data_IF_000388578151
#
_entry.id   IF_000388578151
#
_cell.length_a   1.000
_cell.length_b   1.000
_cell.length_c   1.000
_cell.angle_alpha   90.00
_cell.angle_beta   90.00
_cell.angle_gamma   90.00
#
_symmetry.space_group_name_H-M   'P 1'
#
loop_
_entity.id
_entity.type
_entity.pdbx_description
1 polymer ?
#
# COMPACT_ATOMS: atom_id res chain seq x y z
N UNK A 1 -15.87 -8.67 0.97
CA UNK A 1 -14.45 -9.21 0.19
C UNK A 1 -13.36 -8.32 0.85
N UNK A 2 -12.37 -8.78 1.21
CA UNK A 2 -11.37 -7.71 2.06
C UNK A 2 -10.77 -7.04 1.15
N UNK A 3 -10.55 -5.46 1.81
CA UNK A 3 -9.33 -4.98 1.18
C UNK A 3 -7.95 -5.73 1.24
N UNK A 4 -7.37 -5.13 -0.40
CA UNK A 4 -6.12 -5.77 -0.22
C UNK A 4 -4.89 -4.79 -0.75
N UNK A 5 -3.91 -5.10 -0.68
CA UNK A 5 -2.10 -4.26 -0.48
C UNK A 5 -1.69 -4.86 -2.03
N UNK A 6 -0.87 -4.94 -2.99
CA UNK A 6 -0.24 -5.03 -3.79
C UNK A 6 0.80 -4.30 -3.76
N UNK A 7 2.22 -4.79 -3.38
CA UNK A 7 3.33 -4.80 -3.27
C UNK A 7 4.39 -4.85 -4.10
N UNK A 8 4.76 -3.88 -4.84
CA UNK A 8 6.24 -4.25 -5.86
C UNK A 8 7.08 -4.71 -5.50
N UNK A 9 7.50 -6.25 -5.76
CA UNK A 9 8.65 -6.56 -5.25
C UNK A 9 9.45 -6.60 -6.18
N UNK A 10 10.01 -5.94 -6.90
CA UNK A 10 11.26 -5.72 -7.51
C UNK A 10 11.59 -3.87 -8.06
N UNK A 11 10.75 -2.73 -7.12
CA UNK A 11 10.91 -1.88 -6.99
C UNK A 11 12.17 -1.96 -5.91
N UNK A 12 12.99 -0.90 -6.04
CA UNK A 12 14.33 -0.10 -5.86
C UNK A 12 15.11 1.22 -6.49
N UNK A 13 15.68 1.64 -5.33
CA UNK A 13 16.36 2.70 -5.65
C UNK A 13 17.26 2.58 -6.99
N UNK A 14 18.15 3.14 -7.88
CA UNK A 14 19.46 2.78 -8.76
C UNK A 14 20.51 1.95 -8.16
N UNK A 15 21.09 1.23 -8.17
CA UNK A 15 21.90 0.42 -7.28
C UNK A 15 20.95 -0.10 -6.04
N UNK A 16 20.65 0.05 -5.75
CA UNK A 16 19.64 -0.67 -4.07
C UNK A 16 19.27 -1.82 -4.49
N UNK A 17 18.85 -2.67 -3.53
CA UNK A 17 18.18 -4.00 -3.12
C UNK A 17 16.61 -3.57 -3.45
N UNK A 18 15.70 -4.73 -4.51
CA UNK A 18 14.24 -4.05 -3.70
C UNK A 18 13.86 -4.70 -2.74
N UNK A 19 13.27 -4.27 -1.84
CA UNK A 19 12.72 -4.32 -0.33
C UNK A 19 11.19 -5.14 -0.49
N UNK A 20 10.45 -4.71 -1.65
CA UNK A 20 8.71 -4.97 -1.26
C UNK A 20 8.49 -6.16 -0.88
N UNK A 21 9.93 -7.10 -1.27
CA UNK A 21 8.71 -8.45 -0.72
C UNK A 21 9.33 -8.73 0.96
N UNK A 22 10.36 -8.17 1.49
CA UNK A 22 10.96 -8.29 3.02
C UNK A 22 9.79 -7.42 3.37
N UNK A 23 9.53 -6.20 2.60
CA UNK A 23 7.89 -5.47 3.58
C UNK A 23 6.84 -6.02 4.25
N UNK A 24 6.60 -6.66 2.46
CA UNK A 24 5.08 -7.43 2.65
C UNK A 24 4.94 -8.80 4.04
N UNK A 25 6.37 -9.48 4.30
CA UNK A 25 6.67 -9.98 5.22
C UNK A 25 6.25 -8.99 6.90
N UNK A 26 7.06 -8.45 6.91
CA UNK A 26 6.68 -7.52 7.71
C UNK A 26 5.87 -7.36 8.04
N UNK A 27 5.24 -6.22 7.33
CA UNK A 27 3.37 -5.82 6.84
C UNK A 27 2.37 -7.28 7.30
N UNK A 28 2.25 -8.07 6.66
CA UNK A 28 1.51 -9.44 7.20
C UNK A 28 1.68 -9.87 8.75
N UNK A 29 2.39 -9.49 9.16
CA UNK A 29 3.04 -9.80 10.53
C UNK A 29 2.87 -8.42 11.34
N UNK A 30 2.84 -7.17 11.05
CA UNK A 30 2.13 -5.96 12.02
C UNK A 30 0.60 -5.75 11.57
N UNK A 31 0.29 -6.05 10.46
CA UNK A 31 -1.05 -6.27 10.45
C UNK A 31 -1.96 -7.35 11.10
N UNK A 32 -1.19 -8.18 10.83
CA UNK A 32 -1.79 -9.40 11.88
C UNK A 32 -1.92 -8.80 13.71
N UNK A 33 -0.54 -7.99 14.19
CA UNK A 33 -0.81 -7.73 15.60
C UNK A 33 -1.66 -6.28 15.59
N UNK A 34 -1.81 -5.75 15.52
CA UNK A 34 -3.00 -4.67 15.12
C UNK A 34 -4.29 -5.42 14.67
N UNK A 35 -4.66 -6.89 14.45
CA UNK A 35 -6.27 -7.09 14.35
C UNK A 35 -6.74 -6.19 13.08
N UNK A 36 -5.83 -6.10 12.26
CA UNK A 36 -6.15 -5.84 10.61
C UNK A 36 -6.86 -6.86 9.77
N UNK A 37 -7.94 -6.99 9.35
CA UNK A 37 -8.21 -7.80 8.65
C UNK A 37 -7.54 -7.41 6.72
N UNK A 38 -6.66 -7.35 6.28
CA UNK A 38 -6.51 -6.94 4.92
C UNK A 38 -5.61 -8.18 4.38
N UNK A 39 -5.59 -8.27 2.87
CA UNK A 39 -4.75 -9.25 2.23
C UNK A 39 -3.56 -8.24 1.97
N UNK A 40 -2.65 -8.64 2.26
CA UNK A 40 -0.96 -8.27 1.56
C UNK A 40 -0.16 -9.41 0.48
N UNK A 41 -0.23 -8.71 -0.83
CA UNK A 41 0.11 -10.17 -1.70
C UNK A 41 1.86 -9.10 -2.09
N UNK A 42 2.17 -9.84 -3.26
CA UNK A 42 3.38 -9.35 -3.70
C UNK A 42 2.91 -8.96 -4.87
N UNK A 43 3.58 -8.52 -6.57
CA UNK A 43 3.53 -8.15 -8.16
C UNK A 43 4.68 -8.28 -8.45
N UNK A 44 5.27 -8.46 -9.04
CA UNK A 44 6.67 -8.19 -9.86
C UNK A 44 6.67 -6.65 -10.71
N UNK A 45 5.59 -6.51 -11.15
CA UNK A 45 6.19 -4.87 -11.22
C UNK A 45 4.26 -4.08 -11.40
N UNK A 46 4.69 -2.83 -11.28
CA UNK A 46 3.66 -1.60 -11.44
C UNK A 46 3.94 -0.81 -12.23
N UNK A 47 5.25 -0.76 -13.21
CA UNK A 47 5.89 0.11 -13.49
C UNK A 47 5.67 1.63 -13.04
N UNK A 48 6.50 1.24 -11.90
CA UNK A 48 6.73 2.60 -10.17
C UNK A 48 7.80 2.88 -10.28
N UNK A 49 9.14 2.04 -10.78
CA UNK A 49 9.94 1.92 -10.19
C UNK A 49 11.07 3.16 -9.69
N UNK A 50 10.68 4.66 -10.47
CA UNK A 50 11.46 5.82 -10.03
C UNK A 50 11.66 6.28 -8.49
N UNK A 51 10.89 5.53 -7.30
CA UNK A 51 11.27 5.66 -5.65
C UNK A 51 10.48 4.78 -4.82
N UNK A 52 11.15 4.49 -4.18
CA UNK A 52 11.31 3.00 -3.04
C UNK A 52 10.69 1.90 -3.75
N UNK A 53 9.52 2.02 -3.27
CA UNK A 53 8.33 1.06 -3.11
C UNK A 53 7.15 1.32 -4.15
N UNK A 54 6.62 0.74 -4.86
CA UNK A 54 5.03 1.18 -5.38
C UNK A 54 4.17 0.02 -4.71
N UNK A 55 3.23 0.60 -4.60
CA UNK A 55 2.01 -0.61 -4.00
C UNK A 55 0.58 0.01 -4.81
N UNK A 56 -0.52 -0.75 -4.89
CA UNK A 56 -1.63 -0.37 -4.88
C UNK A 56 -2.85 -0.95 -4.35
N UNK A 57 -3.49 -0.50 -3.71
CA UNK A 57 -4.66 -0.62 -2.79
C UNK A 57 -6.15 -1.30 -3.86
N UNK A 58 -6.51 -2.22 -3.28
CA UNK A 58 -7.89 -2.87 -4.13
C UNK A 58 -8.92 -3.80 -3.17
N UNK A 59 -10.31 -3.41 -3.98
CA UNK A 59 -10.80 -3.93 -2.94
C UNK A 59 -12.21 -3.99 -3.59
N UNK A 60 -12.71 -5.50 -3.80
CA UNK A 60 -13.92 -5.61 -4.60
C UNK A 60 -15.41 -4.39 -3.90
N UNK A 61 -15.58 -3.47 -5.34
CA UNK A 61 -16.62 -2.52 -5.36
C UNK A 61 -16.03 -1.20 -4.59
N UNK A 62 -14.68 -1.12 -4.24
CA UNK A 62 -13.72 -0.55 -4.12
C UNK A 62 -12.84 0.22 -5.39
N UNK A 63 -12.92 1.95 -4.92
CA UNK A 63 -11.63 2.59 -5.91
C UNK A 63 -10.45 1.92 -5.76
N UNK A 64 -9.38 1.96 -6.62
CA UNK A 64 -8.16 1.59 -6.80
C UNK A 64 -7.36 2.73 -6.58
N UNK A 65 -6.31 2.31 -5.85
CA UNK A 65 -5.22 3.78 -5.94
C UNK A 65 -4.11 3.30 -6.00
N UNK A 66 -3.13 3.53 -6.93
CA UNK A 66 -1.66 3.65 -7.14
C UNK A 66 -0.67 4.78 -6.22
N UNK A 67 0.23 4.08 -5.88
CA UNK A 67 1.21 5.10 -5.29
C UNK A 67 2.38 4.35 -5.29
N UNK A 68 3.22 5.75 -5.38
CA UNK A 68 4.99 5.24 -5.53
C UNK A 68 5.68 5.83 -4.72
N UNK A 69 7.18 5.82 -4.40
CA UNK A 69 7.61 6.23 -3.25
C UNK A 69 7.53 5.99 -1.20
N UNK A 70 6.84 4.95 -1.34
CA UNK A 70 6.61 4.13 0.10
C UNK A 70 8.07 3.85 0.39
N UNK A 71 8.64 3.87 1.30
CA UNK A 71 10.03 3.53 2.34
C UNK A 71 9.82 2.50 3.31
N UNK A 72 10.19 1.69 3.22
CA UNK A 72 9.45 0.33 4.10
C UNK A 72 10.05 0.61 6.01
N UNK A 73 11.89 1.61 5.57
CA UNK A 73 12.07 1.59 6.73
C UNK A 73 10.90 2.74 8.20
N UNK A 74 10.40 3.59 7.21
CA UNK A 74 9.82 5.04 7.93
C UNK A 74 8.04 4.45 7.87
N UNK A 75 7.62 3.93 6.59
CA UNK A 75 6.14 4.01 6.42
C UNK A 75 5.30 2.94 7.17
N UNK A 76 5.97 2.10 8.16
CA UNK A 76 5.33 1.07 7.96
C UNK A 76 4.04 1.05 9.22
N UNK A 77 4.24 1.92 9.66
CA UNK A 77 2.99 2.14 10.85
C UNK A 77 2.23 3.19 9.81
N UNK A 78 2.32 4.23 8.92
CA UNK A 78 1.64 4.97 8.19
C UNK A 78 0.97 4.16 7.01
N UNK A 79 1.46 2.63 6.66
CA UNK A 79 0.70 1.85 5.72
C UNK A 79 -0.14 1.16 6.29
N UNK A 80 0.06 1.14 7.91
CA UNK A 80 -0.98 0.55 8.40
C UNK A 80 -2.34 1.38 8.84
N UNK A 81 -1.95 2.60 8.70
CA UNK A 81 -2.63 3.49 8.82
C UNK A 81 -4.10 3.53 7.70
N UNK A 82 -2.98 3.64 6.60
CA UNK A 82 -3.45 3.86 5.15
C UNK A 82 -4.72 2.54 5.10
N UNK A 83 -3.99 1.17 5.61
CA UNK A 83 -5.03 -0.08 5.02
C UNK A 83 -6.04 0.03 5.94
N UNK A 84 -6.12 0.35 7.14
CA UNK A 84 -7.07 0.77 7.95
C UNK A 84 -8.34 1.69 7.18
N UNK A 85 -7.85 2.79 6.90
CA UNK A 85 -8.48 3.75 6.32
C UNK A 85 -9.15 3.60 5.04
N UNK A 86 -8.72 2.71 3.85
CA UNK A 86 -9.16 2.04 2.88
C UNK A 86 -9.75 0.75 3.33
N UNK A 87 -9.60 -0.26 4.30
CA UNK A 87 -10.52 -0.88 4.77
C UNK A 87 -12.12 -0.92 5.43
N UNK A 88 -12.13 0.60 6.04
CA UNK A 88 -13.25 1.54 6.25
C UNK A 88 -13.88 2.12 5.54
N UNK A 89 -13.18 2.69 4.45
CA UNK A 89 -13.45 3.58 3.49
C UNK A 89 -14.86 3.16 2.52
N UNK A 90 -16.03 3.50 2.42
CA UNK A 90 -17.19 3.29 1.47
C UNK A 90 -16.71 3.25 0.34
N UNK A 91 -17.16 2.12 -0.47
CA UNK A 91 -16.87 2.54 -2.01
C UNK A 91 -15.28 2.20 -1.69
N UNK A 92 -14.55 2.60 -1.16
CA UNK A 92 -12.81 2.50 -0.93
C UNK A 92 -12.41 4.27 -1.02
N UNK A 93 -13.30 5.21 -0.81
CA UNK A 93 -12.94 6.69 -1.18
C UNK A 93 -12.55 7.35 -0.06
N UNK A 94 -11.41 7.00 0.54
CA UNK A 94 -10.71 7.75 1.54
C UNK A 94 -10.54 9.81 1.17
N UNK A 95 -11.27 10.20 2.24
CA UNK A 95 -11.40 11.64 2.29
C UNK A 95 -10.97 12.43 3.17
N UNK A 96 -10.69 11.53 4.27
CA UNK A 96 -9.38 12.20 5.39
C UNK A 96 -8.50 10.95 5.56
N UNK A 97 -7.61 12.08 4.83
CA UNK A 97 -6.06 10.77 4.82
C UNK A 97 -4.72 11.15 6.06
N UNK A 98 -5.21 12.00 6.71
CA UNK A 98 -3.92 11.83 7.62
C UNK A 98 -3.41 11.02 8.57
N UNK A 99 -4.34 9.78 9.02
CA UNK A 99 -3.71 8.52 9.61
C UNK A 99 -3.31 7.56 8.28
N UNK A 100 -2.59 8.34 6.60
CA UNK A 100 -1.94 7.89 6.45
C UNK A 100 -0.49 8.25 6.36
N UNK A 101 -0.37 8.93 6.87
CA UNK A 101 0.76 10.36 7.32
C UNK A 101 1.45 10.30 5.96
N UNK A 102 3.20 10.28 5.82
CA UNK A 102 3.49 10.66 4.55
C UNK A 102 2.97 9.81 3.25
N UNK A 103 2.53 8.15 3.18
CA UNK A 103 1.95 7.90 2.05
C UNK A 103 1.01 8.42 1.34
N UNK A 104 0.13 9.57 2.42
CA UNK A 104 -0.96 10.34 1.31
C UNK A 104 -0.10 11.45 0.25
N UNK A 105 1.13 11.34 0.85
CA UNK A 105 1.87 12.38 -0.75
C UNK A 105 2.50 11.38 -1.40
N UNK A 106 2.02 10.47 -1.73
CA UNK A 106 2.51 9.08 -2.22
C UNK A 106 1.81 8.87 -3.48
N UNK A 107 0.64 9.32 -3.68
CA UNK A 107 -0.42 8.81 -4.22
C UNK A 107 0.02 9.60 -5.65
N UNK A 108 0.01 8.62 -6.60
CA UNK A 108 -0.28 9.06 -8.16
C UNK A 108 -1.38 8.83 -8.79
N UNK A 109 -2.00 8.15 -8.43
CA UNK A 109 -3.69 8.81 -9.14
C UNK A 109 -4.59 7.15 -8.37
N UNK A 110 -5.68 7.43 -8.96
CA UNK A 110 -7.27 6.42 -8.19
C UNK A 110 -7.64 6.21 -9.47
N UNK A 111 -8.40 5.10 -9.51
CA UNK A 111 -9.38 4.33 -10.63
C UNK A 111 -10.96 4.13 -9.81
N UNK A 112 -11.73 4.94 -10.55
CA UNK A 112 -13.36 4.59 -9.74
C UNK A 112 -13.76 3.04 -9.41
N UNK A 113 -14.65 2.80 -8.61
CA UNK A 113 -15.08 1.16 -8.72
C UNK A 113 -15.98 0.97 -10.10
N UNK A 114 -15.81 -0.32 -10.51
CA UNK A 114 -16.94 -0.82 -11.01
C UNK A 114 -17.78 -1.00 -10.66
#
# INVERSE_FOLDING_TARGET
MKARVTICDTCAEPGGTAPGAKWAIALRKAAQDCGLEVEIVTCSCLNMCQSPVAFALQGAQKATYLFSGADPAQDTQDMLGLLKLYADAPEGWITEAEAAGRLRLCLQGRVPRL
#
